data_IF_247079404724
#
_entry.id   IF_247079404724
#
_cell.length_a   1.000
_cell.length_b   1.000
_cell.length_c   1.000
_cell.angle_alpha   90.00
_cell.angle_beta   90.00
_cell.angle_gamma   90.00
#
_symmetry.space_group_name_H-M   'P 1'
#
loop_
_entity.id
_entity.type
_entity.pdbx_description
1 polymer ?
#
# COMPACT_ATOMS: atom_id res chain seq x y z
N UNK A 1 -22.03 -18.90 -1.21
CA UNK A 1 -21.60 -18.10 -0.42
C UNK A 1 -21.93 -17.18 -1.07
N UNK A 2 -22.69 -15.89 -0.86
CA UNK A 2 -21.95 -14.60 -1.27
C UNK A 2 -21.19 -13.82 -1.31
N UNK A 3 -20.24 -13.19 -1.79
CA UNK A 3 -19.28 -12.57 -2.31
C UNK A 3 -19.13 -11.60 -1.44
N UNK A 4 -18.52 -11.52 0.00
CA UNK A 4 -18.68 -10.39 0.61
C UNK A 4 -18.60 -9.32 0.31
N UNK A 5 -19.60 -8.31 0.08
CA UNK A 5 -19.47 -6.81 -0.74
C UNK A 5 -18.35 -5.87 0.43
N UNK A 6 -17.45 -5.11 -0.31
CA UNK A 6 -16.48 -4.51 -0.01
C UNK A 6 -17.29 -3.54 0.63
N UNK A 7 -17.08 -2.71 1.18
CA UNK A 7 -17.74 -1.53 1.92
C UNK A 7 -17.13 -0.16 0.83
N UNK A 8 -18.11 0.78 0.06
CA UNK A 8 -17.98 1.93 -0.38
C UNK A 8 -16.76 2.41 0.61
N UNK A 9 -15.87 3.07 0.03
CA UNK A 9 -14.30 3.70 0.32
C UNK A 9 -13.37 2.57 0.57
N UNK A 10 -13.37 0.98 0.58
CA UNK A 10 -12.39 0.30 0.55
C UNK A 10 -11.73 0.05 -0.72
N UNK A 11 -10.25 0.18 -1.17
CA UNK A 11 -9.60 0.29 -2.24
C UNK A 11 -9.84 1.32 -3.28
N UNK A 12 -10.36 2.70 -3.38
CA UNK A 12 -11.11 2.87 -4.08
C UNK A 12 -9.73 3.63 -5.48
N UNK A 13 -8.63 3.20 -5.22
CA UNK A 13 -7.82 3.75 -5.92
C UNK A 13 -7.10 2.03 -6.87
N UNK A 14 -8.05 1.30 -6.67
CA UNK A 14 -6.99 -0.40 -7.36
C UNK A 14 -6.99 -0.21 -8.48
N UNK A 15 -6.25 0.15 -9.41
CA UNK A 15 -6.12 -0.34 -10.82
C UNK A 15 -6.08 1.06 -11.08
N UNK A 16 -6.31 2.25 -10.46
CA UNK A 16 -6.52 3.96 -11.02
C UNK A 16 -5.18 4.09 -10.05
N UNK A 17 -4.21 3.47 -9.87
CA UNK A 17 -3.27 4.32 -9.11
C UNK A 17 -2.45 5.26 -9.45
N UNK A 18 -1.60 5.07 -11.32
CA UNK A 18 -1.09 5.94 -11.95
C UNK A 18 -2.09 7.06 -12.97
N UNK A 19 -3.59 6.76 -12.82
CA UNK A 19 -4.39 8.21 -13.75
C UNK A 19 -4.39 9.20 -12.27
N UNK A 20 -4.61 8.46 -10.81
CA UNK A 20 -4.77 9.43 -9.95
C UNK A 20 -3.18 10.22 -9.37
N UNK A 21 -2.51 9.17 -9.38
CA UNK A 21 -1.14 9.87 -9.03
C UNK A 21 -0.84 11.66 -10.42
N UNK A 22 -0.98 10.97 -11.62
CA UNK A 22 -0.40 11.95 -12.53
C UNK A 22 -2.34 13.22 -12.87
N UNK A 23 -2.91 12.90 -12.09
CA UNK A 23 -4.35 14.40 -11.72
C UNK A 23 -3.94 14.94 -10.30
N UNK A 24 -3.11 14.47 -9.27
CA UNK A 24 -2.61 15.20 -7.98
C UNK A 24 -3.23 14.70 -6.95
N UNK A 25 -4.24 13.69 -6.99
CA UNK A 25 -5.48 13.25 -6.60
C UNK A 25 -4.49 11.77 -5.49
N UNK A 26 -3.86 11.03 -6.35
CA UNK A 26 -2.57 10.00 -5.11
C UNK A 26 -1.44 11.10 -4.88
N UNK A 27 -0.63 10.62 -4.16
CA UNK A 27 0.63 10.91 -3.40
C UNK A 27 1.48 9.64 -3.74
N UNK A 28 1.35 8.53 -3.82
CA UNK A 28 2.27 7.34 -3.41
C UNK A 28 1.34 5.64 -4.00
N UNK A 29 1.99 4.98 -4.74
CA UNK A 29 1.80 4.00 -5.06
C UNK A 29 2.39 3.03 -4.50
N UNK A 30 2.08 1.72 -4.41
CA UNK A 30 2.61 0.13 -3.13
C UNK A 30 2.36 -0.71 -4.01
N UNK A 31 2.97 -1.60 -4.56
CA UNK A 31 3.22 -2.74 -5.31
C UNK A 31 4.07 -3.89 -4.79
N UNK A 32 3.53 -5.52 -4.91
CA UNK A 32 4.39 -6.06 -4.71
C UNK A 32 4.57 -7.19 -5.34
N UNK A 33 6.11 -7.54 -5.68
CA UNK A 33 5.90 -8.89 -6.98
C UNK A 33 6.81 -9.70 -6.34
N UNK A 34 6.10 -11.08 -6.61
CA UNK A 34 6.27 -12.45 -6.05
C UNK A 34 7.65 -12.46 -6.93
N UNK A 35 8.51 -13.65 -6.62
CA UNK A 35 9.40 -13.93 -7.81
C UNK A 35 9.16 -14.56 -8.90
N UNK A 36 9.17 -14.62 -9.99
CA UNK A 36 8.95 -14.15 -11.30
C UNK A 36 7.51 -13.46 -11.43
N UNK A 37 6.81 -12.36 -11.12
CA UNK A 37 6.20 -11.84 -11.69
C UNK A 37 6.83 -10.42 -12.38
N UNK A 38 6.50 -10.23 -13.27
CA UNK A 38 7.00 -9.16 -14.42
C UNK A 38 5.95 -7.74 -14.04
N UNK A 39 6.36 -6.73 -14.78
CA UNK A 39 5.23 -5.60 -14.71
C UNK A 39 4.11 -5.45 -14.72
N UNK A 40 3.41 -6.50 -15.42
CA UNK A 40 2.48 -6.11 -16.48
C UNK A 40 1.79 -7.58 -15.29
N UNK A 41 2.23 -8.47 -14.97
CA UNK A 41 1.48 -9.62 -13.85
C UNK A 41 1.38 -9.07 -12.29
N UNK A 42 2.32 -7.75 -12.07
CA UNK A 42 2.06 -6.48 -11.04
C UNK A 42 0.70 -5.60 -11.50
N UNK A 43 0.64 -5.28 -12.61
CA UNK A 43 -0.19 -3.68 -13.04
C UNK A 43 0.58 -2.54 -12.83
N UNK A 44 1.98 -2.64 -12.67
CA UNK A 44 2.74 -1.35 -12.58
C UNK A 44 3.19 -0.65 -14.23
N UNK A 45 3.36 -1.66 -14.83
CA UNK A 45 4.09 -1.64 -16.28
C UNK A 45 4.32 -0.01 -16.67
N UNK A 46 2.78 0.05 -16.13
CA UNK A 46 2.52 1.72 -17.16
C UNK A 46 3.53 2.77 -16.29
N UNK A 47 3.81 2.65 -15.48
CA UNK A 47 5.14 3.59 -14.19
C UNK A 47 5.82 3.96 -15.22
N UNK A 48 6.32 3.03 -15.91
CA UNK A 48 7.83 3.15 -17.06
C UNK A 48 8.14 4.29 -17.37
N UNK A 49 7.26 4.73 -18.26
CA UNK A 49 7.39 5.80 -19.22
C UNK A 49 7.86 7.25 -18.42
N UNK A 50 6.81 7.13 -17.05
CA UNK A 50 6.86 8.34 -15.96
C UNK A 50 8.22 8.45 -15.10
N UNK A 51 8.86 7.14 -14.84
CA UNK A 51 9.92 7.45 -13.78
C UNK A 51 11.27 7.71 -15.01
N UNK A 52 10.98 7.08 -16.46
CA UNK A 52 12.19 7.61 -17.26
C UNK A 52 11.87 9.16 -17.29
N UNK A 53 11.08 9.66 -17.08
CA UNK A 53 10.92 10.86 -17.83
C UNK A 53 11.46 11.62 -16.12
N UNK A 54 11.41 10.98 -15.25
CA UNK A 54 11.40 12.02 -13.73
C UNK A 54 10.38 12.48 -13.16
N UNK A 55 9.23 12.25 -14.02
CA UNK A 55 7.78 12.33 -13.29
C UNK A 55 6.92 11.84 -12.13
N UNK A 56 7.80 10.73 -11.88
CA UNK A 56 7.56 9.89 -11.05
C UNK A 56 8.22 9.14 -10.79
N UNK A 57 8.90 8.79 -9.33
CA UNK A 57 10.23 8.04 -8.30
C UNK A 57 9.54 6.73 -8.33
N UNK A 58 10.66 5.88 -8.38
CA UNK A 58 10.18 4.83 -7.72
C UNK A 58 11.42 4.07 -6.94
N UNK A 59 11.19 3.87 -6.05
CA UNK A 59 11.94 3.01 -4.78
C UNK A 59 11.53 1.61 -4.51
N UNK A 60 12.32 0.59 -4.39
CA UNK A 60 12.46 -0.47 -4.39
C UNK A 60 12.97 -1.59 -3.11
N UNK A 61 12.41 -2.23 -2.68
CA UNK A 61 13.46 -3.07 -1.48
C UNK A 61 12.99 -4.68 -1.96
N UNK A 62 13.88 -5.52 -1.65
CA UNK A 62 13.71 -6.57 -1.57
C UNK A 62 13.31 -7.65 -0.54
N UNK A 63 12.36 -7.96 0.03
CA UNK A 63 12.17 -8.41 1.52
C UNK A 63 12.53 -10.20 1.43
N UNK A 64 13.85 -10.22 2.64
CA UNK A 64 14.50 -11.28 3.01
C UNK A 64 13.71 -12.53 3.43
N UNK A 65 13.89 -14.19 2.65
CA UNK A 65 13.54 -15.06 3.18
C UNK A 65 12.31 -14.77 1.85
N UNK A 66 11.03 -14.14 1.78
CA UNK A 66 10.26 -14.29 0.72
C UNK A 66 11.08 -13.81 -0.72
N UNK A 67 12.01 -13.20 -0.99
CA UNK A 67 12.54 -12.57 -2.12
C UNK A 67 11.41 -12.09 -2.72
N UNK A 68 9.86 -11.17 -2.02
CA UNK A 68 9.25 -10.26 -2.41
C UNK A 68 9.89 -8.96 -2.61
N UNK A 69 9.80 -8.37 -4.02
CA UNK A 69 9.91 -6.88 -4.13
C UNK A 69 8.85 -5.65 -3.59
N UNK A 70 9.26 -5.17 -2.70
CA UNK A 70 8.13 -4.05 -2.41
C UNK A 70 8.62 -2.67 -3.61
N UNK A 71 7.48 -2.32 -4.52
CA UNK A 71 7.91 -1.38 -5.03
C UNK A 71 6.68 0.16 -4.65
N UNK A 72 7.28 1.12 -4.49
CA UNK A 72 6.82 2.05 -4.52
C UNK A 72 7.08 3.22 -5.52
N UNK A 73 5.89 3.89 -5.57
CA UNK A 73 5.96 4.76 -6.56
C UNK A 73 5.86 6.27 -5.80
N UNK A 74 6.03 7.71 -6.28
CA UNK A 74 5.48 8.58 -5.93
C UNK A 74 6.33 9.79 -6.61
N UNK A 75 5.24 11.05 -6.44
CA UNK A 75 5.72 12.25 -7.18
C UNK A 75 7.42 12.82 -6.53
N UNK A 76 7.62 13.90 -7.24
CA UNK A 76 9.12 14.00 -7.19
C UNK A 76 9.16 14.94 -5.29
N UNK A 77 8.24 15.82 -5.14
CA UNK A 77 8.12 16.29 -4.28
C UNK A 77 7.76 15.54 -2.90
N UNK A 78 7.05 13.80 -2.98
CA UNK A 78 5.95 13.09 -1.99
C UNK A 78 7.10 11.94 -2.30
N UNK A 79 8.59 12.37 -1.74
CA UNK A 79 9.59 11.18 -1.47
C UNK A 79 9.72 10.46 -0.02
N UNK A 80 9.41 11.40 0.59
CA UNK A 80 9.41 11.10 1.80
C UNK A 80 8.36 10.06 1.92
N UNK A 81 7.26 10.15 1.68
CA UNK A 81 6.19 8.56 2.17
C UNK A 81 6.72 7.52 1.61
N UNK A 82 7.18 7.29 0.32
CA UNK A 82 8.42 5.93 -0.17
C UNK A 82 8.65 5.50 0.90
N UNK A 83 10.00 6.61 1.17
CA UNK A 83 10.77 6.55 2.03
C UNK A 83 10.43 6.02 3.60
N UNK A 84 9.45 6.41 4.01
CA UNK A 84 8.72 5.86 5.10
C UNK A 84 7.88 4.74 5.29
N UNK A 85 7.21 4.19 4.32
CA UNK A 85 6.74 3.09 4.15
C UNK A 85 7.44 2.02 4.38
N UNK A 86 8.36 2.29 3.52
CA UNK A 86 9.29 1.32 3.34
C UNK A 86 10.16 1.04 4.89
N UNK A 87 10.46 2.21 5.49
CA UNK A 87 10.72 1.92 6.52
C UNK A 87 9.75 1.25 8.00
N UNK A 88 8.50 1.46 7.50
CA UNK A 88 7.60 1.01 8.14
C UNK A 88 7.22 -0.72 7.79
N UNK A 89 7.50 -1.04 6.61
CA UNK A 89 7.57 -2.70 5.97
C UNK A 89 8.76 -3.08 6.85
N UNK A 90 9.52 -2.11 6.85
CA UNK A 90 10.59 -3.31 7.72
C UNK A 90 10.57 -3.35 9.14
N UNK A 91 9.98 -2.15 10.27
CA UNK A 91 10.09 -2.29 11.07
C UNK A 91 8.69 -3.54 11.52
N UNK A 92 7.54 -3.34 10.78
CA UNK A 92 6.74 -4.64 11.00
C UNK A 92 7.41 -6.38 10.85
N UNK A 93 7.99 -6.35 9.56
CA UNK A 93 8.22 -7.33 9.48
C UNK A 93 9.75 -7.82 10.51
N UNK A 94 10.33 -6.48 11.27
CA UNK A 94 11.23 -7.04 12.62
C UNK A 94 10.69 -7.26 13.74
N UNK A 95 8.79 -6.98 13.86
CA UNK A 95 8.39 -6.93 15.09
C UNK A 95 8.36 -5.86 15.75
N UNK A 96 9.33 -4.87 15.41
CA UNK A 96 9.38 -3.35 16.17
C UNK A 96 7.93 -2.41 16.15
N UNK A 97 7.46 -2.50 14.88
CA UNK A 97 6.35 -2.02 15.00
C UNK A 97 5.10 -2.10 15.74
N UNK A 98 4.99 -3.39 16.46
CA UNK A 98 3.84 -3.90 17.02
C UNK A 98 4.19 -3.69 18.55
N UNK A 99 5.45 -3.26 18.78
CA UNK A 99 5.73 -2.98 20.38
C UNK A 99 5.27 -1.22 20.33
N UNK A 100 4.73 -0.85 19.37
CA UNK A 100 4.80 1.01 19.38
C UNK A 100 3.42 1.32 18.95
N UNK A 101 2.64 0.98 17.94
CA UNK A 101 1.55 0.75 17.14
C UNK A 101 0.48 -0.28 17.33
N UNK A 102 -0.66 -0.03 17.57
CA UNK A 102 -1.51 -0.94 17.38
C UNK A 102 -2.02 -1.63 15.58
N UNK A 103 -2.13 -3.00 14.62
CA UNK A 103 -2.64 -3.10 13.76
C UNK A 103 -3.63 -1.93 12.99
N UNK A 104 -4.05 -1.32 13.58
CA UNK A 104 -5.01 -0.11 12.97
C UNK A 104 -4.42 0.91 13.30
N UNK A 105 -3.43 1.63 14.10
CA UNK A 105 -2.55 2.62 13.67
C UNK A 105 -1.52 2.71 12.17
N UNK A 106 -0.86 1.50 12.64
CA UNK A 106 -0.66 0.68 10.77
C UNK A 106 -0.76 1.43 9.78
N UNK A 107 -2.36 0.57 9.68
CA UNK A 107 -3.43 0.94 8.62
C UNK A 107 -3.75 2.42 8.23
N UNK A 108 -4.02 3.06 9.40
CA UNK A 108 -4.34 4.71 8.93
C UNK A 108 -2.51 5.64 8.99
N UNK A 109 -1.54 4.81 9.09
CA UNK A 109 -0.32 5.58 8.70
C UNK A 109 -0.13 5.19 7.21
N UNK A 110 -0.09 4.12 6.43
CA UNK A 110 -0.67 3.16 5.55
C UNK A 110 -1.29 3.89 4.41
N UNK A 111 -2.58 4.37 4.86
CA UNK A 111 -3.20 4.88 4.43
C UNK A 111 -3.42 5.83 4.06
N UNK A 112 -2.79 7.13 5.13
CA UNK A 112 -2.53 8.48 4.75
C UNK A 112 -1.07 8.37 4.17
N UNK A 113 -0.38 7.63 3.69
CA UNK A 113 1.18 7.51 3.39
C UNK A 113 0.60 7.33 1.80
N UNK A 114 -0.20 6.50 1.42
CA UNK A 114 -0.79 6.11 0.21
C UNK A 114 -1.81 7.07 -0.35
N UNK A 115 -2.11 8.52 0.04
CA UNK A 115 -3.01 9.28 -0.01
C UNK A 115 -4.46 8.89 -0.26
N UNK A 116 -4.93 8.21 0.73
CA UNK A 116 -6.43 8.36 1.09
C UNK A 116 -7.32 9.42 1.96
N UNK A 117 -7.81 9.59 1.96
CA UNK A 117 -9.04 10.66 2.49
C UNK A 117 -9.04 10.05 4.14
N UNK A 118 -9.07 10.58 5.07
CA UNK A 118 -9.10 10.60 6.25
C UNK A 118 -10.50 9.25 6.93
N UNK A 119 -11.73 10.18 5.91
CA UNK A 119 -12.65 8.90 5.55
C UNK A 119 -12.67 7.84 4.94
N UNK A 120 -12.03 7.75 4.22
CA UNK A 120 -11.96 6.43 3.84
C UNK A 120 -11.01 5.51 4.40
N UNK A 121 -10.12 6.07 5.32
CA UNK A 121 -8.72 5.25 5.99
C UNK A 121 -9.89 5.12 6.64
N UNK A 122 -10.67 5.33 7.76
CA UNK A 122 -11.65 5.06 9.09
C UNK A 122 -12.73 3.99 8.79
N UNK A 123 -12.87 4.53 7.16
CA UNK A 123 -13.70 2.80 6.85
C UNK A 123 -13.26 1.82 6.33
N UNK A 124 -12.08 1.93 5.92
CA UNK A 124 -11.26 0.56 5.74
C UNK A 124 -10.97 0.04 7.28
N UNK A 125 -10.28 1.01 8.35
CA UNK A 125 -10.19 0.50 9.45
C UNK A 125 -11.39 0.08 10.59
N UNK A 126 -12.31 0.35 10.02
CA UNK A 126 -13.56 -0.25 11.06
C UNK A 126 -13.89 -1.42 9.94
N UNK A 127 -14.09 -1.85 8.92
CA UNK A 127 -14.09 -2.93 8.30
C UNK A 127 -13.38 -3.98 8.34
N UNK A 128 -11.93 -4.01 8.64
CA UNK A 128 -10.94 -4.66 8.84
C UNK A 128 -11.20 -5.34 10.39
N UNK A 129 -10.93 -4.03 11.37
CA UNK A 129 -11.58 -5.04 12.85
C UNK A 129 -12.74 -5.90 13.09
N UNK A 130 -14.02 -5.39 12.17
CA UNK A 130 -15.13 -6.11 12.30
C UNK A 130 -14.65 -7.49 11.71
N UNK A 131 -13.59 -7.53 10.70
CA UNK A 131 -13.95 -9.12 10.08
C UNK A 131 -12.61 -9.60 11.00
N UNK A 132 -11.73 -9.22 11.78
CA UNK A 132 -10.99 -9.86 13.35
C UNK A 132 -11.86 -10.17 14.03
N UNK A 133 -12.71 -9.71 14.49
CA UNK A 133 -13.19 -9.90 15.69
C UNK A 133 -14.64 -11.23 15.15
N UNK A 134 -14.67 -11.23 14.06
CA UNK A 134 -15.44 -12.74 13.84
C UNK A 134 -14.67 -13.70 13.50
N UNK A 135 -13.46 -13.68 13.00
CA UNK A 135 -12.62 -14.96 13.33
C UNK A 135 -12.92 -15.79 14.39
N UNK A 136 -13.12 -17.19 14.63
CA UNK A 136 -13.28 -17.96 15.21
C UNK A 136 -11.79 -17.89 15.52
N UNK A 137 -11.75 -17.66 16.98
CA UNK A 137 -10.00 -18.19 17.85
C UNK A 137 -10.27 -19.77 17.43
N UNK A 138 -9.63 -20.49 16.56
CA UNK A 138 -9.00 -22.00 16.46
C UNK A 138 -7.77 -22.23 17.16
N UNK A 139 -9.19 -22.70 18.12
CA UNK A 139 -7.66 -23.17 19.97
C UNK A 139 -7.51 -24.85 19.18
#
# INVERSE_FOLDING_TARGET
MPEPTVPPGVGPHNGRELELMLQGDKSMALFAAEPGMDADDIGDAGFAPFVDEGRILKFTQIVPKTSVEERCYCLPTEEWRCKLSLLISRMCRSGEAFDIFTSNDLARLEGALLGYSKEDVEVFVAHAASRTARAPSSV
#
